data_IF_738676512695
#
_entry.id   IF_738676512695
#
_cell.length_a   1.000
_cell.length_b   1.000
_cell.length_c   1.000
_cell.angle_alpha   90.00
_cell.angle_beta   90.00
_cell.angle_gamma   90.00
#
_symmetry.space_group_name_H-M   'P 1'
#
loop_
_entity.id
_entity.type
_entity.pdbx_description
1 polymer ?
#
# COMPACT_ATOMS: atom_id res chain seq x y z
N UNK A 1 -34.92 15.21 35.74
CA UNK A 1 -34.58 13.91 35.00
C UNK A 1 -33.15 13.37 35.01
N UNK A 2 -32.42 12.71 35.22
CA UNK A 2 -31.32 12.21 35.55
C UNK A 2 -30.86 12.30 34.19
N UNK A 3 -29.50 13.05 34.39
CA UNK A 3 -28.27 12.98 33.16
C UNK A 3 -27.85 11.79 33.56
N UNK A 4 -27.71 10.79 32.42
CA UNK A 4 -27.05 9.75 32.47
C UNK A 4 -25.23 10.44 31.99
N UNK A 5 -24.55 9.90 33.25
CA UNK A 5 -22.95 10.08 33.56
C UNK A 5 -22.76 8.74 32.76
N UNK A 6 -22.72 8.32 31.66
CA UNK A 6 -22.09 7.40 31.27
C UNK A 6 -20.78 7.66 30.95
N UNK A 7 -19.88 7.92 31.39
CA UNK A 7 -18.10 7.91 31.63
C UNK A 7 -18.03 6.22 31.72
N UNK A 8 -18.64 5.71 30.24
CA UNK A 8 -17.71 4.32 29.92
C UNK A 8 -16.24 4.63 29.56
N UNK A 9 -15.50 3.75 30.50
CA UNK A 9 -14.38 4.12 30.55
C UNK A 9 -13.81 3.77 29.17
N UNK A 10 -11.99 4.20 29.05
CA UNK A 10 -11.51 3.20 27.58
C UNK A 10 -12.10 1.40 26.75
N UNK A 11 -12.82 1.89 25.44
CA UNK A 11 -13.29 1.00 25.21
C UNK A 11 -11.54 0.11 24.24
N UNK A 12 -11.79 -1.10 23.69
CA UNK A 12 -10.81 -2.10 23.16
C UNK A 12 -11.78 -2.17 21.78
N UNK A 13 -11.10 -1.45 20.47
CA UNK A 13 -11.18 -1.81 19.43
C UNK A 13 -10.41 -2.71 18.43
N UNK A 14 -10.73 -3.17 17.43
CA UNK A 14 -9.54 -3.66 16.70
C UNK A 14 -9.79 -3.19 14.90
N UNK A 15 -8.62 -2.96 14.17
CA UNK A 15 -8.46 -2.60 13.43
C UNK A 15 -8.91 -3.38 11.79
N UNK A 16 -10.18 -3.22 11.22
CA UNK A 16 -10.76 -3.80 10.11
C UNK A 16 -9.33 -3.41 8.83
N UNK A 17 -8.66 -4.72 8.58
CA UNK A 17 -7.93 -4.65 7.29
C UNK A 17 -8.38 -4.44 6.31
N UNK A 18 -9.67 -4.52 5.84
CA UNK A 18 -10.86 -4.45 4.50
C UNK A 18 -10.78 -2.85 4.26
N UNK A 19 -11.24 -2.15 5.28
CA UNK A 19 -11.22 -0.99 5.65
C UNK A 19 -10.18 -0.02 6.01
N UNK A 20 -9.10 -1.09 5.95
CA UNK A 20 -7.90 0.42 6.32
C UNK A 20 -7.45 0.12 5.59
N UNK A 21 -6.44 1.34 5.37
CA UNK A 21 -5.44 1.70 3.89
C UNK A 21 -4.66 2.73 4.45
N UNK A 22 -3.61 2.44 4.07
CA UNK A 22 -1.71 3.36 3.57
C UNK A 22 -1.99 4.20 2.59
N UNK A 23 -1.91 5.00 1.93
CA UNK A 23 -2.06 5.92 1.00
C UNK A 23 -0.70 6.60 1.13
N UNK A 24 0.34 6.02 0.23
CA UNK A 24 1.89 7.04 0.18
C UNK A 24 2.08 8.03 -0.82
N UNK A 25 2.26 8.70 -0.96
CA UNK A 25 2.68 9.84 -2.17
C UNK A 25 4.14 10.52 -2.49
N UNK A 26 5.01 10.17 -3.41
CA UNK A 26 6.72 10.13 -3.15
C UNK A 26 7.11 10.83 -4.59
N UNK A 27 7.90 11.79 -4.71
CA UNK A 27 8.51 12.66 -5.56
C UNK A 27 9.28 11.66 -6.81
N UNK A 28 9.30 11.36 -7.64
CA UNK A 28 9.78 11.00 -8.77
C UNK A 28 10.43 12.07 -10.10
N UNK A 29 11.79 11.65 -9.66
CA UNK A 29 12.62 12.51 -10.65
C UNK A 29 12.08 14.37 -11.33
N UNK A 30 11.72 14.71 -10.15
CA UNK A 30 11.03 16.04 -10.23
C UNK A 30 9.87 16.17 -11.42
N UNK A 31 9.96 15.27 -12.10
CA UNK A 31 8.08 15.49 -12.79
C UNK A 31 6.51 15.06 -12.07
N UNK A 32 6.31 14.42 -10.84
CA UNK A 32 5.59 14.00 -10.58
C UNK A 32 5.64 12.97 -9.28
N UNK A 33 4.40 12.97 -8.37
CA UNK A 33 4.42 12.14 -7.55
C UNK A 33 4.05 10.64 -7.84
N UNK A 34 4.87 9.48 -7.42
CA UNK A 34 4.03 8.37 -7.34
C UNK A 34 3.39 7.76 -6.22
N UNK A 35 2.22 7.90 -6.32
CA UNK A 35 1.58 7.33 -5.43
C UNK A 35 0.82 5.59 -5.58
N UNK A 36 1.01 5.40 -4.52
CA UNK A 36 0.52 3.63 -4.18
C UNK A 36 0.11 3.67 -2.82
N UNK A 37 -0.40 2.36 -2.37
CA UNK A 37 -1.09 1.51 -1.33
C UNK A 37 -0.57 0.92 -0.42
N UNK A 38 -0.93 0.42 1.09
CA UNK A 38 -0.76 -0.60 1.40
C UNK A 38 -2.26 -1.15 2.27
N UNK A 39 -2.86 -1.99 1.88
CA UNK A 39 -3.76 -2.54 2.76
C UNK A 39 -3.46 -3.56 3.49
N UNK A 40 -4.62 -4.27 4.36
CA UNK A 40 -4.45 -5.21 5.25
C UNK A 40 -3.67 -4.84 6.54
N UNK A 41 -3.62 -3.68 6.97
CA UNK A 41 -3.26 -3.05 8.26
C UNK A 41 -4.11 -3.62 9.56
N UNK A 42 -3.38 -4.24 10.34
CA UNK A 42 -4.71 -4.52 11.57
C UNK A 42 -3.62 -4.37 12.84
N UNK A 43 -4.12 -4.86 13.95
CA UNK A 43 -4.03 -3.32 15.00
C UNK A 43 -5.00 -2.98 16.27
N UNK A 44 -4.46 -2.69 17.01
CA UNK A 44 -5.65 -2.45 18.57
C UNK A 44 -5.61 -1.16 18.68
N UNK A 45 -6.55 -0.46 18.90
CA UNK A 45 -7.17 0.67 19.20
C UNK A 45 -7.89 0.61 20.86
N UNK A 46 -6.83 1.29 21.64
CA UNK A 46 -7.67 1.34 23.05
C UNK A 46 -8.15 2.97 23.25
N UNK A 47 -9.59 3.06 23.19
CA UNK A 47 -10.29 4.35 22.65
C UNK A 47 -10.97 4.99 23.94
N UNK A 48 -11.52 6.12 24.58
CA UNK A 48 -12.38 6.75 25.22
C UNK A 48 -12.45 8.30 24.74
N UNK A 49 -13.60 8.48 23.79
CA UNK A 49 -13.78 9.42 22.79
C UNK A 49 -14.27 11.00 23.45
N UNK A 50 -14.06 10.70 24.91
CA UNK A 50 -14.31 11.98 25.68
C UNK A 50 -13.01 12.19 26.82
N UNK A 51 -11.89 11.17 26.48
CA UNK A 51 -10.48 11.44 27.09
C UNK A 51 -9.32 10.53 26.07
N UNK A 52 -8.76 11.49 24.73
CA UNK A 52 -8.04 11.30 24.03
C UNK A 52 -6.51 11.10 24.24
N UNK A 53 -6.24 12.03 25.72
CA UNK A 53 -5.12 11.66 26.04
C UNK A 53 -4.67 9.80 26.54
N UNK A 54 -5.48 9.24 27.15
CA UNK A 54 -5.83 8.15 27.68
C UNK A 54 -5.75 6.81 26.48
N UNK A 55 -5.94 7.02 25.38
CA UNK A 55 -5.63 6.29 24.25
C UNK A 55 -4.73 5.75 23.91
N UNK A 56 -4.14 4.60 23.25
CA UNK A 56 -3.58 3.72 22.81
C UNK A 56 -3.21 2.71 21.43
N UNK A 57 -2.94 2.58 20.77
CA UNK A 57 -2.53 2.44 19.63
C UNK A 57 -1.30 1.65 19.31
N UNK A 58 -1.39 0.46 18.30
CA UNK A 58 -0.52 -0.51 18.09
C UNK A 58 -1.18 -1.22 16.47
N UNK A 59 -0.28 -1.13 15.36
CA UNK A 59 -0.46 -1.04 14.21
C UNK A 59 0.47 -1.86 13.32
N UNK A 60 0.08 -3.06 12.55
CA UNK A 60 1.36 -3.75 11.91
C UNK A 60 0.52 -3.18 10.56
N UNK A 61 0.96 -3.29 9.37
CA UNK A 61 1.29 -2.90 7.93
C UNK A 61 2.27 -4.07 7.19
N UNK A 62 1.53 -4.76 6.69
CA UNK A 62 2.04 -6.01 6.27
C UNK A 62 2.66 -5.11 4.66
N UNK A 63 3.78 -4.91 4.38
CA UNK A 63 4.24 -4.02 3.35
C UNK A 63 4.75 -4.71 2.24
N UNK A 64 4.18 -6.31 2.36
CA UNK A 64 3.76 -7.13 0.70
C UNK A 64 2.69 -7.16 0.11
N UNK A 65 1.91 -5.98 0.92
CA UNK A 65 0.68 -5.62 0.11
C UNK A 65 0.73 -4.44 -0.59
N UNK A 66 1.97 -3.92 -0.91
CA UNK A 66 2.22 -2.02 -1.75
C UNK A 66 2.31 -2.73 -2.78
N UNK A 67 0.85 -1.93 -3.26
CA UNK A 67 0.49 -1.60 -4.56
C UNK A 67 1.06 -0.07 -5.20
N UNK A 68 1.31 0.15 -6.11
CA UNK A 68 1.99 1.25 -7.32
C UNK A 68 0.91 1.51 -8.61
N UNK A 69 0.13 0.35 -8.41
CA UNK A 69 -0.33 0.14 -9.43
C UNK A 69 0.39 -0.49 -10.98
N UNK A 70 1.91 -0.77 -10.54
CA UNK A 70 2.43 -1.39 -11.68
C UNK A 70 3.32 -2.59 -11.38
N UNK A 71 3.14 -3.96 -11.96
CA UNK A 71 4.17 -5.23 -11.48
C UNK A 71 5.67 -4.50 -11.07
N UNK A 72 6.24 -4.22 -12.26
CA UNK A 72 7.84 -3.64 -12.09
C UNK A 72 7.96 -2.80 -10.89
N UNK A 73 7.11 -1.62 -10.79
CA UNK A 73 6.94 -0.83 -9.66
C UNK A 73 6.87 -1.31 -8.15
N UNK A 74 6.04 -1.88 -8.03
CA UNK A 74 5.98 -3.12 -6.73
C UNK A 74 7.10 -4.16 -6.60
N UNK A 75 7.70 -4.58 -7.45
CA UNK A 75 8.83 -5.61 -7.01
C UNK A 75 9.71 -4.77 -6.81
N UNK A 76 10.06 -3.80 -7.69
CA UNK A 76 11.16 -2.19 -7.44
C UNK A 76 11.19 -2.55 -5.67
N UNK A 77 9.89 -1.27 -5.70
CA UNK A 77 9.84 -1.00 -4.14
C UNK A 77 9.88 -1.85 -3.19
N UNK A 78 9.68 -3.17 -3.04
CA UNK A 78 9.31 -4.65 -2.22
C UNK A 78 10.84 -4.86 -1.91
N UNK A 79 12.01 -4.49 -2.99
CA UNK A 79 13.46 -5.27 -3.06
C UNK A 79 14.34 -4.78 -1.76
N UNK A 80 15.32 -5.45 -1.78
CA UNK A 80 16.44 -5.23 -0.32
C UNK A 80 17.06 -3.37 -0.80
N UNK A 81 16.87 -3.07 -2.06
CA UNK A 81 17.46 -1.48 -1.83
C UNK A 81 16.62 -0.76 -1.36
N UNK A 82 15.09 -0.95 -1.12
CA UNK A 82 14.18 0.09 -0.92
C UNK A 82 13.54 -0.48 0.41
N UNK A 83 12.01 -1.29 0.18
CA UNK A 83 11.48 -1.48 1.60
C UNK A 83 12.08 -3.10 2.15
N UNK A 84 12.68 -3.86 1.29
CA UNK A 84 13.32 -5.00 1.78
C UNK A 84 12.02 -6.05 2.17
N UNK A 85 11.67 -6.12 1.65
CA UNK A 85 10.36 -7.03 2.58
C UNK A 85 10.39 -8.39 3.08
N UNK A 86 11.57 -9.03 2.80
CA UNK A 86 11.97 -10.46 2.79
C UNK A 86 12.37 -10.35 4.25
N UNK A 87 13.30 -9.19 4.58
CA UNK A 87 13.90 -9.03 6.03
C UNK A 87 13.29 -8.63 6.81
N UNK A 88 12.11 -7.75 5.93
CA UNK A 88 11.35 -6.09 6.73
C UNK A 88 10.30 -5.97 6.36
N UNK A 89 9.23 -7.46 6.83
CA UNK A 89 7.92 -7.54 5.90
C UNK A 89 6.79 -6.60 6.25
N UNK A 90 6.99 -6.00 8.00
CA UNK A 90 6.23 -4.95 8.45
C UNK A 90 6.79 -3.97 9.05
N UNK A 91 5.91 -2.81 8.36
CA UNK A 91 6.00 -1.61 9.75
C UNK A 91 4.98 -1.59 10.80
N UNK A 92 5.52 -1.14 11.48
CA UNK A 92 5.13 -1.30 13.09
C UNK A 92 5.20 0.24 13.81
N UNK A 93 3.89 0.54 13.84
CA UNK A 93 3.26 1.76 14.65
C UNK A 93 2.86 1.32 16.41
N UNK A 94 3.69 2.36 16.91
CA UNK A 94 2.97 1.65 18.96
C UNK A 94 2.94 3.58 19.29
N UNK A 95 1.91 4.16 19.84
CA UNK A 95 1.39 5.40 20.44
C UNK A 95 2.76 5.26 21.29
N UNK A 96 3.27 6.52 22.00
CA UNK A 96 3.81 7.21 23.13
C UNK A 96 2.86 8.01 23.55
N UNK A 97 2.75 9.41 22.67
CA UNK A 97 1.29 9.88 23.23
C UNK A 97 0.29 10.54 22.99
N UNK A 98 -0.56 10.76 23.26
CA UNK A 98 -1.73 11.31 22.31
C UNK A 98 -2.06 12.56 22.89
N UNK A 99 -2.12 13.76 22.44
CA UNK A 99 -2.34 15.56 22.42
C UNK A 99 -3.95 15.78 21.86
N UNK A 100 -5.35 15.80 22.79
CA UNK A 100 -6.31 16.51 22.07
C UNK A 100 -6.29 17.65 21.23
N UNK A 101 -6.41 17.74 20.44
CA UNK A 101 -6.61 19.35 19.60
C UNK A 101 -8.17 19.76 19.19
N UNK A 102 -9.01 19.18 19.54
CA UNK A 102 -10.37 19.80 19.50
C UNK A 102 -11.12 18.51 20.03
N UNK A 103 -12.18 18.59 19.75
CA UNK A 103 -13.57 17.55 20.01
C UNK A 103 -13.28 15.93 19.24
N UNK A 104 -12.56 16.51 17.91
CA UNK A 104 -13.33 15.31 16.98
C UNK A 104 -10.94 14.99 16.31
N UNK A 105 -10.29 16.15 17.08
CA UNK A 105 -8.70 15.87 16.55
C UNK A 105 -7.83 15.70 17.14
N UNK A 106 -6.48 15.01 17.26
CA UNK A 106 -5.27 14.78 18.11
C UNK A 106 -4.19 14.76 17.21
N UNK A 107 -2.80 15.16 18.22
CA UNK A 107 -1.81 14.95 17.45
C UNK A 107 -1.26 13.15 18.25
N UNK A 108 -1.15 12.40 17.24
CA UNK A 108 -0.88 10.97 17.86
C UNK A 108 0.58 10.82 17.57
N UNK A 109 1.50 10.96 18.75
CA UNK A 109 3.05 10.50 18.41
C UNK A 109 3.38 9.17 18.92
N UNK A 110 3.89 8.57 18.38
CA UNK A 110 4.83 7.19 18.08
C UNK A 110 5.82 6.77 17.44
N UNK A 111 6.07 5.90 17.95
CA UNK A 111 7.62 4.77 17.38
C UNK A 111 7.16 4.38 16.15
N UNK A 112 7.61 4.42 14.89
CA UNK A 112 7.01 4.05 13.71
C UNK A 112 8.82 2.56 13.03
N UNK A 113 8.66 1.80 13.14
CA UNK A 113 9.53 1.00 12.95
C UNK A 113 9.31 0.49 11.46
N UNK A 114 9.90 0.58 10.36
CA UNK A 114 10.14 0.31 9.51
C UNK A 114 11.74 0.50 8.78
N UNK A 115 11.80 -0.34 7.86
CA UNK A 115 13.15 -0.76 7.24
C UNK A 115 14.17 -1.43 8.99
N UNK A 116 13.94 -1.82 10.03
CA UNK A 116 14.45 -2.37 10.77
C UNK A 116 15.25 -1.09 11.58
N UNK A 117 14.40 0.27 11.33
CA UNK A 117 15.13 1.44 11.84
C UNK A 117 13.55 2.00 12.61
N UNK A 118 13.57 2.19 13.73
CA UNK A 118 12.76 2.82 15.28
C UNK A 118 13.13 4.47 14.64
N UNK A 119 12.07 5.02 14.89
CA UNK A 119 11.70 7.05 14.80
C UNK A 119 10.49 7.32 15.52
N UNK A 120 10.55 8.24 16.00
CA UNK A 120 9.17 8.93 16.48
C UNK A 120 8.66 9.13 15.45
N UNK A 121 7.33 9.39 15.20
CA UNK A 121 6.79 10.58 13.83
C UNK A 121 5.55 10.99 14.81
N UNK A 122 5.08 12.11 13.98
CA UNK A 122 3.47 12.40 14.67
C UNK A 122 2.27 12.34 13.95
N UNK A 123 1.12 11.55 13.68
CA UNK A 123 0.45 11.61 13.06
C UNK A 123 -0.85 12.92 13.56
N UNK A 124 -1.36 13.61 12.79
CA UNK A 124 -2.72 14.45 12.76
C UNK A 124 -3.75 13.60 12.12
N UNK A 125 -4.65 13.43 13.37
CA UNK A 125 -5.56 12.35 13.45
C UNK A 125 -6.90 12.92 13.34
N UNK A 126 -7.84 12.64 12.47
CA UNK A 126 -9.33 12.86 13.08
C UNK A 126 -9.71 11.79 13.25
N UNK A 127 -11.20 12.16 14.11
CA UNK A 127 -12.07 10.93 14.43
C UNK A 127 -12.83 11.81 13.60
N UNK A 128 -14.21 10.45 12.34
CA UNK A 128 -14.92 11.04 11.33
C UNK A 128 -15.77 10.79 12.00
N UNK A 129 -16.01 9.63 12.75
CA UNK A 129 -17.64 8.79 13.31
C UNK A 129 -16.97 7.85 14.09
N UNK A 130 -18.26 7.90 15.37
CA UNK A 130 -18.29 6.45 16.39
C UNK A 130 -19.74 6.81 16.44
N UNK A 131 -19.95 5.22 15.55
CA UNK A 131 -21.15 4.93 15.84
C UNK A 131 -21.39 3.50 15.21
N UNK A 132 -22.68 2.58 15.50
CA UNK A 132 -23.06 1.35 14.84
C UNK A 132 -23.04 1.34 13.10
N UNK A 133 -22.42 0.50 12.68
CA UNK A 133 -21.90 0.38 11.36
C UNK A 133 -23.34 0.10 10.60
N UNK A 134 -23.42 0.70 9.32
CA UNK A 134 -24.86 0.78 8.93
C UNK A 134 -25.29 -0.64 8.15
N UNK A 135 -24.58 -1.46 8.21
CA UNK A 135 -24.41 -2.88 7.61
C UNK A 135 -24.48 -4.02 8.63
N UNK A 136 -25.41 -4.75 8.43
CA UNK A 136 -24.86 -6.24 9.66
C UNK A 136 -23.47 -6.32 9.56
N UNK A 137 -22.93 -6.89 10.70
CA UNK A 137 -23.59 -7.33 12.10
C UNK A 137 -23.97 -5.79 13.20
N UNK A 138 -23.82 -4.55 11.98
CA UNK A 138 -23.87 -2.89 12.83
C UNK A 138 -23.51 -2.93 14.31
N UNK A 139 -22.05 -3.39 14.16
CA UNK A 139 -21.16 -3.34 15.54
C UNK A 139 -20.73 -1.92 15.26
N UNK A 140 -20.49 -1.52 16.67
CA UNK A 140 -19.34 -0.51 16.93
C UNK A 140 -18.44 0.04 16.58
N UNK A 141 -18.37 0.70 15.63
CA UNK A 141 -17.33 1.13 14.66
C UNK A 141 -16.88 2.74 14.91
N UNK A 142 -15.31 2.92 15.04
CA UNK A 142 -14.73 4.29 15.09
C UNK A 142 -13.80 4.21 13.53
N UNK A 143 -13.99 5.21 13.09
CA UNK A 143 -13.72 5.49 11.66
C UNK A 143 -12.82 6.48 11.60
N UNK A 144 -12.16 6.49 11.15
CA UNK A 144 -10.86 8.08 11.61
C UNK A 144 -9.91 8.08 10.30
N UNK A 145 -9.50 9.63 9.98
CA UNK A 145 -8.18 9.93 8.99
C UNK A 145 -6.93 9.96 9.53
N UNK A 146 -5.87 9.56 9.00
CA UNK A 146 -4.71 10.43 9.76
C UNK A 146 -4.10 11.04 8.58
N UNK A 147 -3.16 11.71 9.00
CA UNK A 147 -1.87 12.45 7.64
C UNK A 147 -0.55 12.16 8.53
N UNK A 148 0.83 12.53 8.07
CA UNK A 148 1.83 12.85 8.13
C UNK A 148 2.91 12.71 7.27
N UNK A 149 3.97 13.47 7.46
CA UNK A 149 5.28 13.18 6.14
C UNK A 149 6.27 12.81 7.31
N UNK A 150 6.71 11.84 6.35
CA UNK A 150 7.98 11.12 6.73
C UNK A 150 9.29 10.90 5.89
N UNK A 151 10.27 11.26 6.56
CA UNK A 151 11.63 11.04 5.70
C UNK A 151 12.17 9.57 5.27
N UNK A 152 11.88 8.85 4.24
CA UNK A 152 12.32 7.50 3.95
C UNK A 152 14.07 7.19 4.36
N UNK A 153 14.88 8.44 3.97
CA UNK A 153 16.41 8.29 4.56
C UNK A 153 16.30 8.10 6.22
N UNK A 154 15.75 8.69 6.70
CA UNK A 154 15.49 8.70 8.30
C UNK A 154 15.40 7.28 8.84
N UNK A 155 15.23 6.70 7.58
CA UNK A 155 14.87 4.59 8.23
C UNK A 155 15.80 4.11 7.44
N UNK A 156 16.92 4.97 7.01
CA UNK A 156 17.57 4.00 5.91
C UNK A 156 17.36 3.67 4.44
N UNK A 157 16.37 4.14 3.88
CA UNK A 157 15.80 3.81 2.28
C UNK A 157 16.57 5.08 1.64
N UNK A 158 17.82 5.25 1.49
CA UNK A 158 18.58 5.83 0.71
C UNK A 158 18.82 5.63 -0.77
N UNK A 159 18.10 4.38 -1.28
CA UNK A 159 18.66 4.52 -2.58
C UNK A 159 17.95 5.23 -3.83
N UNK A 160 18.58 5.84 -4.75
CA UNK A 160 18.46 6.31 -5.69
C UNK A 160 18.26 8.02 -5.40
N UNK A 161 18.53 8.82 -4.72
CA UNK A 161 18.29 10.20 -4.02
C UNK A 161 18.07 11.47 -5.03
N UNK A 162 18.65 11.17 -6.18
CA UNK A 162 18.28 11.72 -7.31
C UNK A 162 16.93 11.18 -8.26
N UNK A 163 16.22 10.22 -8.01
CA UNK A 163 15.23 10.17 -8.78
C UNK A 163 13.94 9.75 -8.05
N UNK A 164 14.22 9.09 -6.49
CA UNK A 164 13.05 8.91 -5.59
C UNK A 164 13.62 9.87 -4.34
N UNK A 165 12.64 11.18 -4.27
CA UNK A 165 12.34 11.93 -3.07
C UNK A 165 12.42 11.49 -2.42
N UNK A 166 12.84 12.44 -1.24
CA UNK A 166 13.28 11.63 0.39
C UNK A 166 12.14 11.66 1.38
N UNK A 167 11.08 12.96 0.92
CA UNK A 167 9.45 13.37 1.70
C UNK A 167 8.76 12.27 1.18
N UNK A 168 8.23 11.22 2.02
CA UNK A 168 6.80 10.56 1.91
C UNK A 168 5.54 11.32 2.77
N UNK A 169 4.74 11.71 2.19
CA UNK A 169 3.49 11.70 2.41
C UNK A 169 2.45 10.78 2.39
N UNK A 170 1.98 10.74 3.67
CA UNK A 170 1.38 9.84 4.34
C UNK A 170 0.17 10.30 4.44
N UNK A 171 -0.98 9.32 3.66
CA UNK A 171 -2.35 9.42 4.18
C UNK A 171 -3.46 8.12 4.60
N UNK A 172 -3.81 7.94 5.60
CA UNK A 172 -4.62 6.63 6.28
C UNK A 172 -5.63 7.08 6.50
N UNK A 173 -6.68 5.91 6.45
CA UNK A 173 -8.13 5.99 6.47
C UNK A 173 -8.42 4.43 7.22
N UNK A 174 -8.65 4.38 8.56
CA UNK A 174 -8.87 3.45 9.08
C UNK A 174 -10.50 3.42 9.99
N UNK A 175 -10.52 2.24 9.86
CA UNK A 175 -12.27 1.94 9.84
C UNK A 175 -11.70 0.34 11.77
N UNK A 176 -12.23 0.75 13.01
CA UNK A 176 -12.08 0.21 14.15
C UNK A 176 -13.27 -0.57 14.55
N UNK A 177 -13.37 -1.67 14.63
CA UNK A 177 -14.45 -2.62 15.13
C UNK A 177 -14.15 -2.38 16.73
N UNK A 178 -15.38 -1.93 17.73
CA UNK A 178 -15.32 -2.36 19.33
C UNK A 178 -15.26 -3.99 19.61
N UNK A 179 -14.38 -4.14 19.79
CA UNK A 179 -13.99 -5.80 20.66
C UNK A 179 -14.23 -5.81 22.15
N UNK A 180 -15.13 -6.27 22.72
CA UNK A 180 -14.92 -6.86 23.98
C UNK A 180 -13.90 -7.58 24.53
N UNK A 181 -13.50 -7.08 25.71
CA UNK A 181 -11.95 -7.77 26.09
C UNK A 181 -11.95 -9.40 25.95
N UNK A 182 -12.66 -10.03 26.30
CA UNK A 182 -13.10 -11.53 26.39
C UNK A 182 -13.98 -12.00 24.71
N UNK A 183 -14.18 -11.87 23.69
CA UNK A 183 -15.03 -12.03 23.13
C UNK A 183 -14.61 -12.40 21.93
N UNK A 184 -13.62 -11.96 20.73
CA UNK A 184 -13.40 -11.51 19.55
C UNK A 184 -12.04 -11.97 19.45
N UNK A 185 -11.30 -13.54 19.79
CA UNK A 185 -10.40 -13.43 19.40
C UNK A 185 -10.95 -14.83 18.15
N UNK A 186 -11.40 -14.55 17.38
CA UNK A 186 -11.48 -15.33 15.99
C UNK A 186 -11.54 -14.82 14.61
N UNK A 187 -11.12 -16.18 14.50
CA UNK A 187 -10.06 -16.36 13.33
C UNK A 187 -10.17 -15.68 11.91
N UNK A 188 -8.92 -15.48 11.10
CA UNK A 188 -8.85 -14.72 9.68
C UNK A 188 -10.14 -15.66 9.19
N UNK A 189 -11.17 -14.97 8.89
CA UNK A 189 -11.92 -15.17 7.80
C UNK A 189 -11.66 -16.14 6.68
N UNK A 190 -12.31 -17.25 6.63
CA UNK A 190 -12.08 -18.08 5.34
C UNK A 190 -12.60 -17.70 4.05
N UNK A 191 -12.18 -17.96 3.34
CA UNK A 191 -12.90 -17.39 2.20
C UNK A 191 -13.82 -18.04 1.65
N UNK A 192 -15.01 -17.15 1.35
CA UNK A 192 -16.74 -17.69 1.17
C UNK A 192 -16.26 -18.89 -0.12
N UNK A 193 -16.46 -20.30 0.12
CA UNK A 193 -16.63 -21.70 -0.46
C UNK A 193 -17.51 -21.37 -1.82
N UNK A 194 -17.23 -21.66 -2.85
CA UNK A 194 -17.79 -21.90 -3.78
C UNK A 194 -19.62 -21.77 -3.62
N UNK A 195 -20.50 -21.45 -4.98
CA UNK A 195 -21.17 -21.44 -5.03
C UNK A 195 -21.66 -22.89 -5.50
N UNK A 196 -21.99 -24.02 -4.61
CA UNK A 196 -22.54 -24.75 -5.24
C UNK A 196 -24.12 -24.39 -5.29
N UNK A 197 -24.71 -24.66 -6.33
CA UNK A 197 -26.23 -24.71 -7.26
C UNK A 197 -26.33 -23.83 -8.44
N UNK A 198 -25.85 -24.67 -9.34
CA UNK A 198 -26.69 -24.26 -10.76
C UNK A 198 -27.59 -25.43 -10.66
N UNK A 199 -29.12 -25.01 -11.30
CA UNK A 199 -30.13 -26.11 -11.65
C UNK A 199 -29.62 -27.03 -12.84
N UNK A 200 -29.59 -27.81 -12.31
CA UNK A 200 -29.72 -29.15 -13.36
C UNK A 200 -30.60 -28.77 -14.74
N UNK A 201 -30.04 -29.25 -15.74
CA UNK A 201 -30.86 -29.24 -17.45
C UNK A 201 -31.21 -30.73 -17.68
N UNK A 202 -32.17 -30.40 -18.23
CA UNK A 202 -33.21 -32.40 -17.99
C UNK A 202 -31.96 -32.86 -19.83
N UNK A 203 -31.65 -33.84 -19.10
CA UNK A 203 -31.60 -34.70 -20.55
C UNK A 203 -32.46 -35.88 -20.91
N UNK A 204 -32.87 -36.05 -22.26
CA UNK A 204 -33.43 -36.91 -22.88
C UNK A 204 -33.83 -36.76 -24.52
N UNK A 205 -33.03 -36.81 -25.51
CA UNK A 205 -33.48 -37.71 -26.49
C UNK A 205 -33.00 -37.95 -27.63
N UNK A 206 -32.29 -39.47 -28.01
CA UNK A 206 -31.65 -40.11 -28.76
C UNK A 206 -31.98 -39.66 -30.25
N UNK A 207 -31.87 -39.70 -31.50
CA UNK A 207 -31.72 -40.23 -32.26
C UNK A 207 -30.49 -40.17 -33.32
N UNK A 208 -30.33 -41.60 -33.79
CA UNK A 208 -29.40 -42.02 -34.50
C UNK A 208 -28.38 -41.62 -35.79
N UNK A 209 -27.25 -41.94 -35.83
CA UNK A 209 -26.44 -42.16 -36.97
C UNK A 209 -26.85 -42.49 -38.11
N UNK A 210 -26.09 -41.67 -39.77
CA UNK A 210 -24.72 -42.95 -39.96
C UNK A 210 -23.68 -42.51 -39.80
N UNK A 211 -22.54 -43.74 -40.17
CA UNK A 211 -21.59 -43.21 -40.71
C UNK A 211 -21.09 -42.37 -41.67
N UNK A 212 -19.64 -42.27 -42.09
CA UNK A 212 -18.70 -42.28 -43.06
C UNK A 212 -16.86 -42.17 -42.80
N UNK A 213 -16.23 -42.81 -42.81
CA UNK A 213 -15.08 -42.99 -43.29
C UNK A 213 -13.83 -42.08 -42.39
N UNK A 214 -12.90 -42.74 -41.71
CA UNK A 214 -11.46 -42.27 -41.85
C UNK A 214 -10.84 -42.95 -43.47
N UNK A 215 -9.29 -42.62 -43.24
CA UNK A 215 -8.43 -41.84 -42.57
C UNK A 215 -7.39 -41.15 -43.03
N UNK A 216 -5.82 -40.14 -42.51
CA UNK A 216 -4.60 -40.59 -43.15
C UNK A 216 -4.15 -39.35 -42.30
N UNK A 217 -3.03 -39.47 -41.65
CA UNK A 217 -1.83 -38.93 -41.60
C UNK A 217 -0.94 -38.30 -42.68
N UNK A 218 0.41 -37.04 -42.68
CA UNK A 218 1.47 -37.21 -42.96
C UNK A 218 1.55 -35.93 -42.38
N UNK A 219 2.75 -35.40 -41.93
CA UNK A 219 4.04 -35.43 -41.98
C UNK A 219 4.33 -34.26 -42.77
N UNK A 220 5.22 -33.32 -42.41
CA UNK A 220 6.00 -32.66 -42.94
C UNK A 220 7.39 -32.10 -42.07
N UNK A 221 8.67 -32.44 -41.83
CA UNK A 221 9.89 -31.66 -41.09
C UNK A 221 10.59 -30.72 -41.95
N UNK A 222 11.34 -30.03 -40.78
CA UNK A 222 12.68 -30.13 -40.70
C UNK A 222 13.44 -28.57 -41.45
N UNK A 223 14.47 -28.37 -41.26
CA UNK A 223 15.62 -26.84 -41.07
C UNK A 223 15.16 -25.71 -40.74
N UNK A 224 15.98 -24.91 -39.18
CA UNK A 224 17.32 -24.69 -39.03
C UNK A 224 17.50 -23.71 -40.38
N UNK A 225 17.87 -22.67 -39.53
CA UNK A 225 18.40 -21.28 -39.92
C UNK A 225 19.23 -20.71 -38.83
N UNK A 226 20.08 -20.81 -38.54
CA UNK A 226 21.49 -19.76 -37.79
C UNK A 226 21.41 -18.02 -37.76
N UNK A 227 21.70 -18.20 -36.52
CA UNK A 227 22.21 -17.21 -36.03
C UNK A 227 22.81 -15.87 -36.98
N UNK A 228 22.59 -14.53 -36.54
CA UNK A 228 23.94 -13.51 -36.93
C UNK A 228 23.78 -12.75 -35.49
N UNK A 229 24.57 -12.20 -35.07
CA UNK A 229 24.84 -11.08 -33.97
C UNK A 229 25.04 -9.85 -34.50
N UNK A 230 24.49 -8.90 -33.73
CA UNK A 230 24.31 -7.02 -34.16
C UNK A 230 25.90 -6.51 -34.06
N UNK A 231 26.31 -5.47 -34.64
CA UNK A 231 27.80 -5.12 -34.39
C UNK A 231 27.64 -3.88 -32.95
N UNK A 232 28.32 -3.77 -32.57
CA UNK A 232 28.64 -2.99 -31.16
C UNK A 232 29.18 -1.43 -31.94
N UNK A 233 28.82 -0.39 -30.89
CA UNK A 233 29.14 1.02 -31.13
C UNK A 233 29.47 2.01 -29.63
N UNK A 234 30.75 1.54 -30.15
CA UNK A 234 31.82 2.64 -28.96
C UNK A 234 32.44 3.47 -30.16
N UNK A 235 32.32 4.98 -29.48
CA UNK A 235 33.37 5.86 -29.73
C UNK A 235 33.99 6.26 -30.87
N UNK A 236 33.86 8.04 -31.41
CA UNK A 236 34.35 8.55 -31.65
C UNK A 236 34.04 9.96 -31.74
N UNK A 237 35.23 10.74 -31.15
CA UNK A 237 35.69 11.96 -30.74
C UNK A 237 37.08 12.28 -31.53
N UNK A 238 36.62 13.75 -31.35
CA UNK A 238 37.97 14.55 -32.31
C UNK A 238 37.31 15.30 -33.79
N UNK A 239 37.92 16.57 -34.02
CA UNK A 239 38.69 17.64 -33.67
C UNK A 239 37.67 18.53 -34.85
N UNK A 240 37.77 19.56 -33.90
CA UNK A 240 37.73 20.88 -35.16
C UNK A 240 38.17 22.31 -34.10
N UNK A 241 39.87 22.71 -34.70
CA UNK A 241 40.18 23.35 -34.32
C UNK A 241 40.51 24.90 -34.99
N UNK A 242 40.61 26.29 -34.39
CA UNK A 242 41.68 27.53 -34.50
C UNK A 242 40.92 28.03 -35.76
N UNK A 243 40.37 29.40 -36.05
CA UNK A 243 41.08 30.61 -36.26
C UNK A 243 41.54 31.08 -37.32
N UNK A 244 41.62 32.41 -37.74
CA UNK A 244 42.24 33.70 -36.67
C UNK A 244 41.23 34.58 -37.40
N UNK A 245 41.36 35.81 -36.35
CA UNK A 245 40.99 37.77 -36.53
C UNK A 245 41.22 38.15 -37.72
N UNK A 246 41.04 39.19 -38.18
CA UNK A 246 41.12 40.57 -38.34
C UNK A 246 40.41 41.79 -37.74
N UNK A 247 40.65 42.83 -37.68
CA UNK A 247 39.99 44.15 -37.00
C UNK A 247 40.40 45.28 -37.89
N UNK A 248 39.57 46.42 -37.83
CA UNK A 248 40.44 47.36 -38.30
C UNK A 248 38.93 47.87 -39.34
N UNK A 249 38.36 49.00 -38.91
CA UNK A 249 37.72 50.73 -39.13
C UNK A 249 37.98 51.47 -40.26
N UNK A 250 37.34 52.24 -40.77
CA UNK A 250 37.54 53.34 -41.29
C UNK A 250 35.92 53.82 -42.00
N UNK A 251 35.66 55.01 -41.35
CA UNK A 251 34.94 56.32 -41.99
C UNK A 251 34.43 56.56 -42.93
N UNK A 252 33.97 57.96 -43.22
CA UNK A 252 33.70 59.04 -42.56
C UNK A 252 32.59 59.49 -41.81
#
# INVERSE_FOLDING_TARGET
MSARTHAEGPETYTLDPVHTRVMFAIEHAGFSKAIGTVSGSTGRLIFDPENWPSARIEVEVPLVRLDLGDARWNRAALAGNLLDVEDHPVARFVSTRVEALASDRASVFGALTLHGVTREIALDVRLNALKRHPLPPFRQTAGFSATTVISRKAFGIDAWPRVIGDTVELRIEAEAVRTRADADAIAPDTPPGKPDDAPEAPEEVRRDAPDSDAPSAEACATADCAILPEPNATAALLLASHSPLCDLDTRP
#
